data_IF_198124046157
#
_entry.id   IF_198124046157
#
_cell.length_a   1.000
_cell.length_b   1.000
_cell.length_c   1.000
_cell.angle_alpha   90.00
_cell.angle_beta   90.00
_cell.angle_gamma   90.00
#
_symmetry.space_group_name_H-M   'P 1'
#
loop_
_entity.id
_entity.type
_entity.pdbx_description
1 polymer ?
#
# COMPACT_ATOMS: atom_id res chain seq x y z
N UNK A 1 15.94 34.19 10.41
CA UNK A 1 16.23 33.18 9.73
C UNK A 1 15.53 31.44 9.54
N UNK A 2 14.48 31.84 8.18
CA UNK A 2 13.80 30.69 7.56
C UNK A 2 14.29 29.72 7.54
N UNK A 3 14.36 28.90 7.97
CA UNK A 3 15.50 27.50 7.14
C UNK A 3 14.44 27.54 6.03
N UNK A 4 14.95 27.04 5.16
CA UNK A 4 14.37 26.67 4.04
C UNK A 4 14.48 25.07 3.98
N UNK A 5 12.97 24.69 4.27
CA UNK A 5 13.11 23.36 4.35
C UNK A 5 13.30 22.35 3.34
N UNK A 6 14.07 21.77 2.87
CA UNK A 6 14.81 21.09 1.70
C UNK A 6 14.06 20.62 0.93
N UNK A 7 13.22 20.59 -0.46
CA UNK A 7 12.19 20.10 -0.61
C UNK A 7 12.31 18.87 -1.09
N UNK A 8 11.35 17.68 -0.76
CA UNK A 8 11.42 16.51 -1.04
C UNK A 8 11.56 16.15 -1.88
N UNK A 9 12.40 14.77 -2.43
CA UNK A 9 12.72 14.32 -3.28
C UNK A 9 12.49 12.73 -3.73
N UNK A 10 11.99 12.45 -4.64
CA UNK A 10 11.76 10.83 -4.35
C UNK A 10 12.89 10.06 -5.17
N UNK A 11 13.36 8.78 -4.07
CA UNK A 11 14.38 8.35 -3.97
C UNK A 11 14.19 6.69 -4.25
N UNK A 12 14.43 5.84 -5.00
CA UNK A 12 14.34 4.55 -4.81
C UNK A 12 13.95 3.68 -3.70
N UNK A 13 13.28 3.45 -3.46
CA UNK A 13 13.11 2.62 -1.80
C UNK A 13 14.04 1.31 -1.94
N UNK A 14 14.53 1.59 -0.55
CA UNK A 14 15.04 -0.01 0.29
C UNK A 14 14.16 -0.35 1.35
N UNK A 15 13.48 -1.51 0.60
CA UNK A 15 12.58 -2.43 1.92
C UNK A 15 13.68 -3.17 2.34
N UNK A 16 13.57 -2.95 3.88
CA UNK A 16 14.02 -4.42 5.06
C UNK A 16 13.05 -5.33 4.62
N UNK A 17 13.98 -6.55 4.25
CA UNK A 17 12.96 -8.42 4.84
C UNK A 17 12.28 -8.21 5.38
N UNK A 18 12.21 -7.47 6.67
CA UNK A 18 11.41 -7.91 8.06
C UNK A 18 10.36 -7.44 8.19
N UNK A 19 9.63 -6.09 7.10
CA UNK A 19 8.63 -5.18 7.46
C UNK A 19 7.63 -5.36 6.13
N UNK A 20 6.75 -6.20 6.89
CA UNK A 20 4.94 -6.40 5.54
C UNK A 20 4.70 -5.34 5.68
N UNK A 21 4.45 -5.13 3.93
CA UNK A 21 3.84 -3.68 3.31
C UNK A 21 2.63 -4.46 2.81
N UNK A 22 1.30 -3.47 3.29
CA UNK A 22 0.14 -3.55 2.44
C UNK A 22 -0.33 -2.55 1.68
N UNK A 23 -1.10 -2.92 1.05
CA UNK A 23 -1.72 -1.41 0.00
C UNK A 23 -2.74 -0.95 1.02
N UNK A 24 -2.26 0.53 0.77
CA UNK A 24 -3.29 1.50 1.28
C UNK A 24 -3.86 2.27 0.30
N UNK A 25 -5.37 2.49 -0.10
CA UNK A 25 -6.42 2.96 -0.40
C UNK A 25 -6.83 4.35 0.01
N UNK A 26 -6.62 5.21 -0.99
CA UNK A 26 -7.39 6.59 -0.69
C UNK A 26 -8.74 6.89 -1.47
N UNK A 27 -9.08 5.51 -1.88
CA UNK A 27 -10.57 6.06 -2.23
C UNK A 27 -11.52 6.69 -1.88
N UNK A 28 -12.23 7.29 -2.01
CA UNK A 28 -13.52 7.94 -1.67
C UNK A 28 -14.52 7.59 -2.81
N UNK A 29 -15.75 7.38 -2.09
CA UNK A 29 -17.34 7.84 -3.27
C UNK A 29 -17.77 9.26 -3.64
N UNK A 30 -17.54 9.30 -4.58
CA UNK A 30 -17.89 11.01 -5.36
C UNK A 30 -19.48 10.72 -5.32
N UNK A 31 -19.99 12.35 -5.44
CA UNK A 31 -21.36 12.16 -5.58
C UNK A 31 -22.10 11.59 -6.42
N UNK A 32 -21.54 10.97 -7.28
CA UNK A 32 -21.86 9.69 -8.79
C UNK A 32 -22.58 8.71 -8.60
N UNK A 33 -21.51 8.33 -7.14
CA UNK A 33 -21.33 6.78 -6.84
C UNK A 33 -20.32 5.91 -7.08
N UNK A 34 -19.39 6.53 -8.13
CA UNK A 34 -17.98 6.36 -8.80
C UNK A 34 -17.10 6.50 -7.71
N UNK A 35 -16.27 5.69 -7.55
CA UNK A 35 -14.76 5.63 -6.07
C UNK A 35 -13.95 6.04 -6.96
N UNK A 36 -13.64 7.49 -6.72
CA UNK A 36 -12.06 8.20 -7.06
C UNK A 36 -11.08 8.18 -6.03
N UNK A 37 -9.73 8.32 -6.43
CA UNK A 37 -8.42 8.43 -5.96
C UNK A 37 -8.18 10.12 -6.00
N UNK A 38 -8.77 10.85 -4.77
CA UNK A 38 -8.16 12.36 -4.70
C UNK A 38 -7.31 12.68 -4.86
N UNK A 39 -6.41 11.85 -3.68
CA UNK A 39 -4.80 12.48 -4.28
C UNK A 39 -4.01 11.90 -5.66
N UNK A 40 -4.39 11.01 -6.23
CA UNK A 40 -4.16 10.68 -7.68
C UNK A 40 -4.73 11.54 -8.57
N UNK A 41 -5.70 11.41 -8.71
CA UNK A 41 -6.59 12.56 -9.43
C UNK A 41 -6.44 14.06 -9.65
N UNK A 42 -5.99 14.68 -8.01
CA UNK A 42 -5.62 15.88 -8.23
C UNK A 42 -4.07 16.02 -8.97
N UNK A 43 -3.04 14.95 -8.16
CA UNK A 43 -1.81 15.35 -8.40
C UNK A 43 -1.58 15.11 -9.80
N UNK A 44 -2.03 14.47 -10.41
CA UNK A 44 -1.92 13.49 -11.99
C UNK A 44 -2.45 13.63 -13.00
N UNK A 45 -3.82 14.14 -12.40
CA UNK A 45 -5.36 14.09 -13.56
C UNK A 45 -5.82 12.67 -13.70
N UNK A 46 -6.79 12.72 -14.67
CA UNK A 46 -7.44 11.13 -14.89
C UNK A 46 -6.58 10.31 -15.90
N UNK A 47 -5.64 11.29 -17.05
CA UNK A 47 -5.67 10.41 -17.95
C UNK A 47 -3.65 10.63 -17.99
N UNK A 48 -3.08 9.25 -17.86
CA UNK A 48 -1.28 9.40 -18.04
C UNK A 48 -1.13 7.94 -19.39
N UNK A 49 -0.19 8.97 -20.12
CA UNK A 49 0.92 7.87 -20.53
C UNK A 49 1.51 6.84 -20.14
N UNK A 50 1.28 5.67 -20.65
CA UNK A 50 2.33 4.84 -19.46
C UNK A 50 3.77 4.70 -20.01
N UNK A 51 4.10 4.77 -21.54
CA UNK A 51 5.36 4.66 -22.82
C UNK A 51 5.83 6.44 -21.51
N UNK A 52 5.02 7.29 -22.08
CA UNK A 52 6.15 8.56 -21.44
C UNK A 52 6.31 8.21 -19.73
N UNK A 53 5.38 7.88 -19.14
CA UNK A 53 6.15 7.61 -17.42
C UNK A 53 6.86 6.93 -17.25
N UNK A 54 7.10 5.62 -18.49
CA UNK A 54 7.84 4.76 -18.43
C UNK A 54 9.39 5.07 -18.98
N UNK A 55 9.82 6.00 -19.51
CA UNK A 55 10.61 6.53 -19.99
C UNK A 55 11.55 7.65 -19.43
N UNK A 56 10.44 8.06 -18.55
CA UNK A 56 10.26 9.24 -17.61
C UNK A 56 11.00 8.41 -15.93
N UNK A 57 10.70 7.01 -16.05
CA UNK A 57 10.72 5.91 -14.62
C UNK A 57 12.19 5.55 -15.20
N UNK A 58 12.68 5.20 -16.10
CA UNK A 58 13.68 4.36 -16.68
C UNK A 58 15.17 5.57 -16.54
N UNK A 59 15.00 6.81 -17.20
CA UNK A 59 15.61 8.00 -17.46
C UNK A 59 15.98 8.41 -16.04
N UNK A 60 15.23 8.58 -14.83
CA UNK A 60 15.55 9.08 -13.89
C UNK A 60 16.01 8.62 -12.55
N UNK A 61 15.28 7.16 -12.86
CA UNK A 61 15.81 6.18 -11.77
C UNK A 61 16.43 4.68 -12.14
N UNK A 62 16.69 4.56 -13.42
CA UNK A 62 17.47 3.78 -13.90
C UNK A 62 16.67 1.88 -14.02
N UNK A 63 17.08 0.97 -13.79
CA UNK A 63 16.47 0.04 -13.61
C UNK A 63 15.53 -0.46 -12.60
N UNK A 64 14.70 -1.18 -12.56
CA UNK A 64 13.21 -1.23 -11.42
C UNK A 64 14.30 -1.89 -10.36
N UNK A 65 13.80 -1.07 -9.04
CA UNK A 65 14.18 -1.93 -8.29
C UNK A 65 13.65 -3.00 -7.27
N UNK A 66 12.11 -3.68 -8.22
CA UNK A 66 11.59 -4.40 -7.48
C UNK A 66 11.22 -5.18 -8.33
N UNK A 67 11.14 -6.90 -8.42
CA UNK A 67 10.48 -7.73 -9.38
C UNK A 67 9.06 -7.32 -9.11
N UNK A 68 8.91 -7.74 -10.80
CA UNK A 68 7.39 -7.62 -11.45
C UNK A 68 6.63 -9.07 -11.87
N UNK A 69 5.57 -8.95 -12.09
CA UNK A 69 4.60 -9.79 -12.84
C UNK A 69 5.32 -9.76 -14.15
N UNK A 70 5.85 -11.28 -15.05
CA UNK A 70 6.21 -11.04 -16.63
C UNK A 70 5.04 -11.03 -17.41
N UNK A 71 3.81 -11.13 -17.07
CA UNK A 71 2.86 -11.12 -17.60
C UNK A 71 1.93 -9.57 -17.51
N UNK A 72 1.93 -9.95 -16.03
CA UNK A 72 0.93 -7.93 -16.04
C UNK A 72 1.46 -6.52 -15.56
N UNK A 73 3.11 -7.17 -15.78
CA UNK A 73 3.41 -5.81 -15.06
C UNK A 73 5.02 -5.01 -16.29
N UNK A 74 4.86 -3.89 -17.35
CA UNK A 74 5.69 -3.77 -17.82
C UNK A 74 6.79 -3.52 -16.60
N UNK A 75 6.71 -2.74 -15.72
CA UNK A 75 7.86 -2.62 -14.78
C UNK A 75 7.29 -1.84 -13.52
N UNK A 76 7.99 -2.08 -12.38
CA UNK A 76 7.61 -2.29 -10.77
C UNK A 76 8.89 -1.40 -10.02
N UNK A 77 8.78 -0.15 -10.00
CA UNK A 77 9.29 1.30 -9.36
C UNK A 77 8.39 1.21 -7.88
N UNK A 78 9.13 1.19 -6.90
CA UNK A 78 8.99 1.03 -5.20
C UNK A 78 9.89 2.58 -4.69
N UNK A 79 8.97 4.07 -4.69
CA UNK A 79 9.61 4.93 -4.50
C UNK A 79 9.43 5.43 -2.56
N UNK A 80 10.35 6.49 -2.54
CA UNK A 80 10.01 6.90 -1.24
C UNK A 80 8.95 8.18 -1.22
N UNK A 81 8.72 8.44 -0.21
CA UNK A 81 7.36 9.51 0.26
C UNK A 81 7.88 10.44 0.80
N UNK A 82 7.38 11.09 1.47
CA UNK A 82 7.94 12.22 2.98
C UNK A 82 7.54 11.53 4.04
N UNK A 83 6.52 10.06 3.74
CA UNK A 83 6.75 9.81 5.25
C UNK A 83 7.10 8.98 4.99
N UNK A 84 7.96 8.45 6.50
CA UNK A 84 9.13 7.18 6.48
C UNK A 84 7.83 5.96 6.29
N UNK A 85 6.53 5.96 6.86
CA UNK A 85 5.75 4.26 6.74
C UNK A 85 4.78 4.67 5.23
N UNK A 86 5.51 5.29 4.31
CA UNK A 86 4.79 5.21 3.20
C UNK A 86 5.56 5.38 1.81
N UNK A 87 5.44 4.28 1.09
CA UNK A 87 5.81 4.20 -0.26
C UNK A 87 4.97 4.53 -1.57
N UNK A 88 5.33 5.31 -2.34
CA UNK A 88 4.76 4.83 -3.37
C UNK A 88 5.34 4.06 -4.59
N UNK A 89 4.18 3.12 -5.35
CA UNK A 89 4.52 2.14 -6.23
C UNK A 89 3.93 2.46 -7.16
N UNK A 90 5.03 2.94 -8.66
CA UNK A 90 4.85 2.89 -9.40
C UNK A 90 4.74 1.53 -10.61
N UNK A 91 3.83 1.82 -11.24
CA UNK A 91 3.73 0.84 -12.21
C UNK A 91 2.82 0.97 -13.45
N UNK A 92 3.84 0.99 -14.51
CA UNK A 92 2.99 1.71 -15.94
C UNK A 92 1.84 0.39 -16.55
N UNK A 93 0.65 1.19 -16.47
CA UNK A 93 -0.30 -0.19 -16.77
C UNK A 93 -0.55 0.15 -18.33
N UNK A 94 -1.27 -0.67 -18.95
CA UNK A 94 -1.05 -0.55 -20.66
C UNK A 94 -2.84 -0.11 -20.47
N UNK A 95 -2.64 1.26 -21.01
CA UNK A 95 -4.10 2.10 -20.67
C UNK A 95 -3.95 3.40 -20.79
N UNK A 96 -5.09 4.26 -20.09
CA UNK A 96 -4.94 5.98 -20.14
C UNK A 96 -5.11 6.02 -18.81
N UNK A 97 -5.82 5.39 -17.67
CA UNK A 97 -6.26 5.33 -16.64
C UNK A 97 -4.86 5.59 -15.16
N UNK A 98 -5.26 6.37 -15.22
CA UNK A 98 -4.18 7.21 -14.00
C UNK A 98 -3.59 6.49 -12.70
N UNK A 99 -4.90 6.25 -12.08
CA UNK A 99 -5.48 5.34 -11.08
C UNK A 99 -4.92 4.27 -10.93
N UNK A 100 -4.18 3.53 -12.27
CA UNK A 100 -3.94 2.10 -12.21
C UNK A 100 -2.87 2.10 -12.68
N UNK A 101 -1.56 3.24 -12.35
CA UNK A 101 -0.37 3.29 -12.54
C UNK A 101 0.08 3.37 -10.64
N UNK A 102 -0.66 3.68 -10.35
CA UNK A 102 0.03 4.26 -8.41
C UNK A 102 -0.76 3.25 -7.59
N UNK A 103 -0.25 3.09 -6.71
CA UNK A 103 -0.50 2.27 -5.46
C UNK A 103 0.64 3.09 -4.57
N UNK A 104 -0.26 2.63 -3.02
CA UNK A 104 0.77 3.39 -2.07
C UNK A 104 0.68 1.98 -1.10
N UNK A 105 1.97 1.77 -0.65
CA UNK A 105 2.19 1.00 0.28
C UNK A 105 2.91 1.44 1.79
N UNK A 106 2.12 0.62 2.85
CA UNK A 106 2.15 1.55 3.93
C UNK A 106 2.79 -0.36 5.17
N UNK A 107 2.92 0.01 6.00
CA UNK A 107 3.61 -1.21 7.03
C UNK A 107 1.45 -1.94 8.13
N UNK A 108 1.45 -3.39 8.22
CA UNK A 108 0.41 -3.54 8.37
C UNK A 108 -0.16 -2.73 9.36
N UNK A 109 0.11 -2.15 10.65
CA UNK A 109 -0.40 -1.87 11.76
C UNK A 109 -0.81 -0.40 11.30
N UNK A 110 -0.56 0.62 10.45
CA UNK A 110 -0.71 1.84 9.75
C UNK A 110 -1.99 1.55 9.17
N UNK A 111 -2.39 0.12 8.41
CA UNK A 111 -3.26 0.07 7.17
C UNK A 111 -4.49 -0.23 8.42
N UNK A 112 -4.21 -1.12 9.46
CA UNK A 112 -5.15 -1.76 10.57
C UNK A 112 -5.68 0.09 11.03
N UNK A 113 -4.62 0.82 11.58
CA UNK A 113 -4.78 2.06 12.43
C UNK A 113 -5.80 2.36 11.05
N UNK A 114 -6.11 3.14 10.16
CA UNK A 114 -6.85 3.53 8.91
C UNK A 114 -8.30 2.94 8.79
N UNK A 115 -8.41 1.69 8.66
CA UNK A 115 -9.55 0.82 8.58
C UNK A 115 -10.33 0.85 10.28
N UNK A 116 -9.65 0.82 11.10
CA UNK A 116 -9.98 1.24 12.50
C UNK A 116 -10.71 2.20 13.00
N UNK A 117 -9.90 3.28 12.36
CA UNK A 117 -10.36 4.56 12.31
C UNK A 117 -12.18 5.01 11.15
N UNK A 118 -11.77 4.48 9.99
CA UNK A 118 -13.08 4.64 9.12
C UNK A 118 -14.41 3.66 9.88
N UNK A 119 -13.95 3.08 10.60
CA UNK A 119 -15.19 1.91 11.57
C UNK A 119 -15.66 2.22 13.18
N UNK A 120 -14.67 3.30 13.65
CA UNK A 120 -14.87 3.11 14.96
C UNK A 120 -16.15 4.08 15.67
N UNK A 121 -16.97 4.54 15.09
CA UNK A 121 -18.46 4.49 15.41
C UNK A 121 -19.21 3.23 15.22
N UNK A 122 -19.03 2.48 14.04
CA UNK A 122 -19.48 1.29 14.09
C UNK A 122 -19.16 0.07 15.34
N UNK A 123 -17.83 0.38 15.63
CA UNK A 123 -16.92 -0.42 16.72
C UNK A 123 -17.53 0.28 18.04
N UNK A 124 -18.10 1.16 18.16
CA UNK A 124 -18.67 2.04 19.57
C UNK A 124 -20.05 1.82 19.27
N UNK A 125 -20.80 1.45 18.14
CA UNK A 125 -21.94 0.78 18.85
C UNK A 125 -22.04 -0.29 18.67
N UNK A 126 -21.58 -1.16 18.73
CA UNK A 126 -20.92 -2.65 18.29
C UNK A 126 -20.74 -2.94 19.85
N UNK A 127 -19.73 -2.04 20.29
CA UNK A 127 -19.52 -2.00 22.01
C UNK A 127 -21.02 -1.93 22.85
N UNK A 128 -21.82 -1.15 22.37
CA UNK A 128 -23.00 -0.99 23.07
C UNK A 128 -23.88 -1.95 22.89
N UNK A 129 -23.94 -2.62 21.73
CA UNK A 129 -24.82 -3.83 21.91
C UNK A 129 -24.34 -5.12 22.47
N UNK A 130 -23.23 -5.71 22.20
CA UNK A 130 -22.82 -6.40 23.40
C UNK A 130 -23.14 -5.72 24.86
N UNK A 131 -23.05 -4.86 25.36
CA UNK A 131 -23.29 -4.47 26.69
C UNK A 131 -24.78 -4.37 26.50
N UNK A 132 -25.21 -3.94 25.89
CA UNK A 132 -26.54 -4.51 25.57
C UNK A 132 -27.30 -5.73 25.52
N UNK A 133 -26.60 -6.67 25.40
CA UNK A 133 -26.98 -7.95 24.93
C UNK A 133 -26.75 -8.54 26.35
N UNK A 134 -25.48 -8.23 27.10
CA UNK A 134 -25.38 -9.27 27.83
C UNK A 134 -25.70 -8.25 29.28
N UNK A 135 -27.06 -7.53 29.12
CA UNK A 135 -28.12 -7.34 30.09
C UNK A 135 -29.05 -7.94 29.85
N UNK A 136 -29.66 -8.43 28.53
CA UNK A 136 -30.51 -9.76 28.33
C UNK A 136 -30.22 -11.33 28.57
N UNK A 137 -28.69 -11.10 28.87
CA UNK A 137 -28.06 -12.64 29.21
C UNK A 137 -27.87 -13.04 28.04
N UNK A 138 -26.69 -14.14 28.08
CA UNK A 138 -26.10 -14.66 26.92
C UNK A 138 -26.83 -16.27 26.91
N UNK A 139 -27.12 -16.61 25.54
CA UNK A 139 -27.20 -18.08 25.34
C UNK A 139 -26.35 -18.76 26.26
N UNK A 140 -26.86 -20.55 26.98
CA UNK A 140 -26.55 -21.30 27.53
C UNK A 140 -25.14 -22.06 26.47
N UNK A 141 -24.99 -21.95 25.04
CA UNK A 141 -24.19 -22.33 24.42
C UNK A 141 -23.25 -21.86 24.39
N UNK A 142 -23.34 -20.53 24.54
CA UNK A 142 -21.67 -19.53 24.22
C UNK A 142 -20.85 -20.20 24.82
N UNK A 143 -20.26 -20.68 26.21
CA UNK A 143 -19.03 -21.23 26.31
C UNK A 143 -18.82 -22.41 25.75
N UNK A 144 -19.20 -22.95 24.89
CA UNK A 144 -19.03 -24.06 23.82
C UNK A 144 -18.42 -23.41 22.50
N UNK A 145 -19.04 -21.98 22.64
CA UNK A 145 -18.78 -21.36 21.17
C UNK A 145 -17.49 -20.37 21.47
N UNK A 146 -17.03 -19.57 22.36
CA UNK A 146 -16.07 -20.08 22.96
C UNK A 146 -14.74 -20.51 22.64
N UNK A 147 -15.02 -21.70 23.48
CA UNK A 147 -13.99 -23.13 23.33
C UNK A 147 -13.52 -23.13 22.47
N UNK A 148 -14.88 -23.20 21.04
CA UNK A 148 -14.42 -23.98 19.92
C UNK A 148 -13.69 -22.74 19.11
N UNK A 149 -13.35 -21.77 19.20
CA UNK A 149 -13.28 -20.44 18.59
C UNK A 149 -11.82 -20.76 18.94
N UNK A 150 -11.41 -20.72 20.52
CA UNK A 150 -10.30 -20.56 21.08
C UNK A 150 -9.30 -22.25 20.20
N UNK A 151 -10.02 -23.43 20.12
CA UNK A 151 -9.23 -24.55 19.64
C UNK A 151 -9.24 -24.28 18.51
N UNK A 152 -10.03 -24.19 17.52
CA UNK A 152 -9.95 -24.03 16.05
C UNK A 152 -8.68 -22.76 15.92
N UNK A 153 -9.09 -21.39 16.40
CA UNK A 153 -7.88 -20.71 15.96
C UNK A 153 -6.41 -21.32 16.38
N UNK A 154 -6.30 -22.29 17.59
CA UNK A 154 -4.85 -22.58 17.87
C UNK A 154 -4.32 -24.00 17.21
N UNK A 155 -5.22 -24.80 16.26
CA UNK A 155 -5.49 -25.55 15.66
C UNK A 155 -4.21 -24.77 13.95
N UNK A 156 -5.14 -24.05 14.21
CA UNK A 156 -4.45 -23.45 12.40
C UNK A 156 -2.74 -22.03 13.18
N UNK A 157 -3.28 -21.91 14.30
CA UNK A 157 -1.61 -21.60 14.64
C UNK A 157 -1.42 -21.63 15.67
N UNK A 158 -0.69 -22.19 16.53
CA UNK A 158 -0.06 -22.52 17.62
C UNK A 158 -0.10 -21.24 18.92
N UNK A 159 0.23 -20.27 18.20
CA UNK A 159 0.81 -19.02 19.67
C UNK A 159 -0.73 -18.04 18.97
N UNK A 160 -1.61 -18.40 18.42
CA UNK A 160 -3.06 -17.74 18.81
C UNK A 160 -3.57 -17.25 20.07
N UNK A 161 -3.99 -16.37 20.26
CA UNK A 161 -4.12 -15.71 21.90
C UNK A 161 -5.36 -16.41 22.14
N UNK A 162 -5.68 -17.50 23.20
CA UNK A 162 -7.33 -17.51 23.72
C UNK A 162 -8.28 -16.72 23.94
N UNK A 163 -9.18 -16.77 23.79
CA UNK A 163 -10.30 -15.80 23.21
C UNK A 163 -11.11 -16.33 24.48
N UNK A 164 -11.24 -14.68 25.50
CA UNK A 164 -11.62 -15.16 27.33
C UNK A 164 -12.80 -14.54 27.19
N UNK A 165 -13.10 -13.40 26.22
CA UNK A 165 -14.43 -13.04 25.81
C UNK A 165 -15.12 -13.22 24.43
N UNK A 166 -16.46 -13.48 24.71
CA UNK A 166 -17.59 -13.65 23.30
C UNK A 166 -17.56 -12.37 22.40
N UNK A 167 -16.61 -11.52 22.76
CA UNK A 167 -16.91 -10.13 21.92
C UNK A 167 -15.86 -10.12 20.86
N UNK A 168 -14.95 -10.67 21.73
CA UNK A 168 -13.43 -10.75 20.23
C UNK A 168 -13.86 -12.57 19.48
N UNK A 169 -15.05 -12.84 19.52
CA UNK A 169 -15.28 -14.01 18.38
C UNK A 169 -15.86 -13.77 17.26
N UNK A 170 -16.50 -12.39 16.96
CA UNK A 170 -17.45 -11.83 16.35
C UNK A 170 -16.85 -12.08 14.86
N UNK A 171 -15.65 -11.96 14.16
CA UNK A 171 -15.04 -12.48 13.29
C UNK A 171 -14.97 -13.83 12.76
N UNK A 172 -15.21 -14.42 13.44
CA UNK A 172 -15.35 -15.97 13.10
C UNK A 172 -16.93 -16.47 13.10
N UNK A 173 -17.63 -15.21 12.79
CA UNK A 173 -19.11 -15.38 12.55
C UNK A 173 -19.64 -15.71 10.67
N UNK A 174 -18.91 -15.26 10.06
CA UNK A 174 -18.86 -15.07 8.58
C UNK A 174 -18.81 -16.35 8.14
N UNK A 175 -17.52 -17.53 8.60
CA UNK A 175 -17.42 -19.32 8.09
C UNK A 175 -18.50 -20.19 8.78
N UNK A 176 -19.47 -19.86 8.50
CA UNK A 176 -20.55 -20.97 8.63
C UNK A 176 -19.95 -22.66 8.62
N UNK A 177 -19.01 -22.85 7.47
CA UNK A 177 -18.38 -24.03 6.87
C UNK A 177 -19.72 -24.64 6.00
N UNK A 178 -19.43 -26.08 5.67
CA UNK A 178 -20.28 -26.98 5.08
C UNK A 178 -20.77 -27.99 6.21
N UNK A 179 -22.49 -28.30 5.55
CA UNK A 179 -22.76 -28.93 6.67
C UNK A 179 -22.27 -30.38 7.47
N UNK A 180 -21.03 -30.96 6.27
CA UNK A 180 -19.95 -31.82 7.22
C UNK A 180 -19.40 -31.61 7.94
N UNK A 181 -19.23 -30.25 8.25
CA UNK A 181 -18.50 -29.54 9.60
C UNK A 181 -19.18 -29.93 10.88
N UNK A 182 -18.43 -30.89 11.78
CA UNK A 182 -18.51 -31.34 13.09
C UNK A 182 -19.15 -30.19 13.82
N UNK A 183 -18.42 -28.78 13.56
CA UNK A 183 -18.92 -27.58 14.42
C UNK A 183 -20.21 -26.51 13.84
N UNK A 184 -20.83 -27.36 12.54
CA UNK A 184 -21.37 -26.60 11.80
C UNK A 184 -22.79 -25.91 12.43
N UNK A 185 -23.43 -26.60 13.32
CA UNK A 185 -24.46 -26.41 13.79
C UNK A 185 -24.11 -25.14 15.17
N UNK A 186 -23.31 -25.35 15.46
CA UNK A 186 -22.17 -24.59 16.59
C UNK A 186 -22.22 -23.12 15.77
N UNK A 187 -21.39 -22.79 14.56
CA UNK A 187 -21.08 -21.92 13.92
C UNK A 187 -22.27 -21.06 13.39
N UNK A 188 -23.66 -22.14 13.21
CA UNK A 188 -24.73 -21.52 12.77
C UNK A 188 -25.85 -20.99 13.75
N UNK A 189 -25.50 -21.44 14.96
CA UNK A 189 -26.03 -20.73 15.94
C UNK A 189 -25.40 -19.41 16.35
N UNK A 190 -24.29 -19.33 16.29
CA UNK A 190 -23.30 -18.15 16.36
C UNK A 190 -23.69 -17.17 15.55
N UNK A 191 -23.81 -17.55 13.95
CA UNK A 191 -24.34 -16.67 13.28
C UNK A 191 -25.25 -16.08 13.19
N UNK A 192 -26.58 -16.52 13.14
CA UNK A 192 -28.04 -16.65 13.35
C UNK A 192 -28.14 -15.05 14.71
N UNK A 193 -27.31 -15.76 15.96
CA UNK A 193 -27.17 -15.12 17.27
C UNK A 193 -26.88 -13.49 16.65
N UNK A 194 -25.47 -13.72 16.03
CA UNK A 194 -24.97 -11.97 16.03
C UNK A 194 -25.85 -11.59 15.19
N UNK A 195 -26.54 -11.77 14.12
CA UNK A 195 -27.49 -11.67 13.01
C UNK A 195 -28.84 -10.98 13.93
N UNK A 196 -29.34 -11.84 15.18
CA UNK A 196 -30.46 -11.17 15.85
C UNK A 196 -30.08 -10.57 16.33
N UNK A 197 -29.17 -10.07 17.05
CA UNK A 197 -28.13 -9.39 18.39
C UNK A 197 -28.33 -7.79 17.41
N UNK A 198 -27.78 -7.58 15.91
CA UNK A 198 -27.46 -6.76 15.53
C UNK A 198 -28.81 -5.82 14.84
N UNK A 199 -29.64 -7.04 14.57
CA UNK A 199 -30.99 -6.59 14.18
C UNK A 199 -32.09 -6.00 15.25
N UNK A 200 -31.75 -6.64 16.09
CA UNK A 200 -32.84 -6.26 17.62
C UNK A 200 -31.99 -4.74 18.37
N UNK A 201 -30.80 -4.67 18.11
CA UNK A 201 -30.20 -3.75 19.04
C UNK A 201 -30.27 -2.20 17.84
N UNK A 202 -30.26 -2.20 16.67
CA UNK A 202 -30.46 -1.50 15.27
C UNK A 202 -32.08 -0.97 15.53
N UNK A 203 -32.95 -1.77 16.25
CA UNK A 203 -34.70 -1.02 16.68
C UNK A 203 -34.09 -0.63 17.97
N UNK A 204 -32.85 0.01 18.31
CA UNK A 204 -33.12 0.82 20.04
C UNK A 204 -32.00 1.83 19.57
N UNK A 205 -30.53 1.77 18.79
CA UNK A 205 -29.95 2.52 18.25
C UNK A 205 -29.34 2.26 17.08
N UNK A 206 -29.96 3.11 15.65
CA UNK A 206 -29.68 2.72 14.58
C UNK A 206 -28.10 2.40 14.27
N UNK A 207 -27.81 2.02 13.45
CA UNK A 207 -26.17 1.30 13.09
C UNK A 207 -26.14 2.83 12.25
N UNK A 208 -24.77 2.91 12.57
CA UNK A 208 -23.97 3.98 11.97
C UNK A 208 -23.31 3.66 10.90
N UNK A 209 -23.31 4.37 9.49
CA UNK A 209 -22.55 4.19 8.38
C UNK A 209 -20.96 4.04 8.87
N UNK A 210 -20.05 3.24 7.65
CA UNK A 210 -18.84 4.37 7.44
C UNK A 210 -18.75 5.30 7.30
N UNK A 211 -17.19 5.72 8.16
CA UNK A 211 -16.71 7.07 8.09
C UNK A 211 -16.80 7.76 6.49
N UNK A 212 -17.43 8.58 5.86
CA UNK A 212 -17.12 8.94 4.45
C UNK A 212 -16.33 9.99 4.85
N UNK A 213 -15.48 10.34 3.66
CA UNK A 213 -14.37 11.01 3.30
C UNK A 213 -14.58 12.48 2.54
N UNK A 214 -14.40 13.24 3.03
CA UNK A 214 -14.40 14.48 1.58
C UNK A 214 -13.80 14.17 0.07
N UNK A 215 -14.39 14.58 -1.28
CA UNK A 215 -13.06 14.25 -2.34
C UNK A 215 -12.28 15.24 -2.51
N UNK A 216 -12.35 16.13 -1.39
CA UNK A 216 -10.76 16.81 -1.38
C UNK A 216 -10.17 16.11 -0.23
N UNK A 217 -8.87 15.62 -0.29
CA UNK A 217 -8.15 14.81 1.02
C UNK A 217 -8.07 16.15 2.07
N UNK A 218 -7.96 17.27 1.77
CA UNK A 218 -7.55 18.66 3.08
C UNK A 218 -8.76 18.24 3.54
N UNK A 219 -9.79 18.36 3.61
CA UNK A 219 -11.09 18.22 4.16
C UNK A 219 -10.99 17.43 5.29
N UNK A 220 -10.07 16.23 5.49
CA UNK A 220 -10.52 15.26 6.35
C UNK A 220 -10.10 15.73 7.97
N UNK A 221 -10.54 14.88 8.41
CA UNK A 221 -10.87 15.09 10.17
C UNK A 221 -8.95 15.11 10.06
N UNK A 222 -8.36 16.05 11.27
CA UNK A 222 -6.91 15.88 11.43
C UNK A 222 -6.53 15.28 12.78
N UNK A 223 -7.61 14.21 13.17
CA UNK A 223 -7.46 13.07 13.82
C UNK A 223 -7.59 11.63 12.44
N UNK A 224 -7.37 11.76 11.16
CA UNK A 224 -8.05 10.70 10.32
C UNK A 224 -6.59 10.50 10.33
N UNK A 225 -6.00 9.61 10.42
CA UNK A 225 -4.51 8.85 10.43
C UNK A 225 -4.30 9.08 8.75
N UNK A 226 -5.25 8.87 7.85
CA UNK A 226 -4.89 8.98 6.79
C UNK A 226 -4.38 10.04 5.92
N UNK A 227 -4.78 11.26 6.68
CA UNK A 227 -4.93 12.57 6.23
C UNK A 227 -3.38 12.53 5.96
N UNK A 228 -2.41 12.40 6.77
CA UNK A 228 -0.97 12.84 6.81
C UNK A 228 -0.49 11.67 5.80
N UNK A 229 -1.01 10.76 5.34
CA UNK A 229 -0.27 10.07 4.12
C UNK A 229 -0.85 10.06 3.26
N UNK A 230 -1.97 10.60 3.07
CA UNK A 230 -2.62 12.07 1.53
C UNK A 230 -2.18 12.83 1.21
N UNK A 231 -1.52 13.69 2.04
CA UNK A 231 -0.20 14.84 1.59
C UNK A 231 1.15 14.08 1.48
N UNK A 232 1.40 12.99 2.15
CA UNK A 232 2.35 12.52 1.80
C UNK A 232 2.74 12.15 0.51
N UNK A 233 1.86 11.32 -0.23
CA UNK A 233 1.08 11.00 -1.32
C UNK A 233 1.40 11.81 -2.22
N UNK A 234 0.34 12.92 -2.27
CA UNK A 234 0.05 14.03 -3.29
C UNK A 234 1.86 15.00 -3.40
N UNK A 235 2.20 15.20 -2.18
CA UNK A 235 3.60 15.60 -2.59
C UNK A 235 4.86 14.28 -3.17
N UNK A 236 4.90 13.47 -2.95
CA UNK A 236 5.09 12.42 -4.08
C UNK A 236 5.00 12.39 -5.44
N UNK A 237 3.62 12.27 -5.72
CA UNK A 237 2.92 12.15 -6.91
C UNK A 237 3.43 13.80 -7.60
N UNK A 238 3.62 14.83 -6.89
CA UNK A 238 3.88 16.17 -8.01
C UNK A 238 5.17 16.35 -7.78
N UNK A 239 6.19 15.24 -6.66
CA UNK A 239 7.45 15.07 -7.41
C UNK A 239 7.65 14.42 -8.83
N UNK A 240 7.17 13.68 -9.85
CA UNK A 240 7.26 13.53 -10.73
C UNK A 240 6.80 14.47 -11.81
N UNK A 241 6.46 15.38 -11.50
CA UNK A 241 6.88 16.47 -12.18
C UNK A 241 8.10 17.38 -12.23
N UNK A 242 9.38 17.13 -11.75
CA UNK A 242 10.69 17.18 -11.59
C UNK A 242 11.12 16.82 -13.19
N UNK A 243 11.90 17.68 -13.70
CA UNK A 243 12.43 17.66 -15.08
C UNK A 243 13.69 16.59 -15.01
N UNK A 244 13.81 15.56 -15.82
CA UNK A 244 15.20 15.10 -16.40
C UNK A 244 15.59 15.42 -17.79
N UNK A 245 16.85 15.62 -18.34
CA UNK A 245 17.11 15.96 -19.67
C UNK A 245 16.96 14.31 -20.41
N UNK A 246 16.75 15.11 -21.62
CA UNK A 246 17.20 13.80 -22.57
C UNK A 246 17.62 14.20 -24.37
N UNK A 247 18.77 14.34 -23.90
CA UNK A 247 19.46 15.22 -25.46
C UNK A 247 19.64 16.57 -25.56
N UNK A 248 18.46 16.96 -26.15
CA UNK A 248 18.19 18.78 -26.47
C UNK A 248 16.93 18.90 -25.98
N UNK A 249 15.97 18.15 -25.16
CA UNK A 249 14.42 18.12 -24.31
C UNK A 249 14.88 17.45 -23.07
N UNK A 250 13.75 18.00 -22.66
CA UNK A 250 13.60 17.73 -21.01
C UNK A 250 11.89 16.93 -20.98
N UNK A 251 11.99 15.71 -20.07
CA UNK A 251 10.87 15.12 -20.14
C UNK A 251 10.27 15.08 -17.85
N UNK A 252 8.99 14.78 -18.21
CA UNK A 252 8.58 14.37 -16.77
C UNK A 252 7.70 13.21 -16.91
N UNK A 253 6.99 12.62 -15.62
CA UNK A 253 6.34 11.52 -15.81
C UNK A 253 5.26 12.21 -16.86
N UNK A 254 4.78 13.41 -17.42
CA UNK A 254 3.31 13.52 -18.17
C UNK A 254 4.03 14.09 -19.68
N UNK A 255 5.39 13.76 -19.91
CA UNK A 255 5.83 13.81 -21.16
C UNK A 255 7.15 15.23 -21.66
N UNK A 256 7.03 15.73 -22.38
CA UNK A 256 7.93 16.64 -22.88
C UNK A 256 7.55 18.07 -22.03
N UNK A 257 8.80 18.86 -21.29
CA UNK A 257 8.30 19.92 -20.50
C UNK A 257 9.03 20.39 -21.40
N UNK A 258 7.99 21.53 -21.94
CA UNK A 258 8.17 22.79 -22.54
C UNK A 258 8.95 24.19 -22.07
N UNK A 259 9.71 24.73 -22.38
CA UNK A 259 10.49 26.22 -22.13
C UNK A 259 9.44 26.86 -21.37
N UNK A 260 9.31 27.63 -20.15
CA UNK A 260 8.70 28.09 -19.24
C UNK A 260 9.32 29.54 -18.85
N UNK A 261 9.00 30.60 -18.74
CA UNK A 261 9.53 31.61 -17.68
C UNK A 261 10.18 31.11 -16.58
N UNK A 262 9.63 29.77 -15.82
CA UNK A 262 9.82 29.42 -14.81
C UNK A 262 10.90 28.75 -14.57
N UNK A 263 11.42 28.10 -15.34
CA UNK A 263 12.43 27.23 -15.64
C UNK A 263 13.50 28.20 -16.93
N UNK A 264 14.68 28.35 -15.96
CA UNK A 264 15.58 29.11 -16.55
C UNK A 264 16.34 29.09 -17.92
N UNK A 265 16.43 27.65 -17.80
CA UNK A 265 17.45 27.51 -18.99
C UNK A 265 17.44 25.82 -19.06
N UNK A 266 16.58 25.01 -20.02
CA UNK A 266 17.26 23.78 -20.19
C UNK A 266 18.46 23.17 -19.74
N UNK A 267 19.67 24.02 -20.04
CA UNK A 267 20.67 23.57 -19.19
C UNK A 267 20.49 23.91 -18.21
N UNK A 268 20.16 23.87 -17.48
CA UNK A 268 19.84 23.61 -15.62
C UNK A 268 19.15 22.77 -14.73
N UNK A 269 19.18 21.85 -16.26
CA UNK A 269 18.45 20.07 -15.69
C UNK A 269 19.05 19.42 -15.66
N UNK A 270 19.73 18.70 -14.77
CA UNK A 270 21.00 18.26 -14.16
C UNK A 270 20.71 16.48 -14.89
N UNK A 271 21.56 16.18 -15.66
CA UNK A 271 21.40 14.55 -16.07
C UNK A 271 21.32 13.61 -15.05
N UNK A 272 20.70 12.49 -14.97
CA UNK A 272 19.91 11.41 -14.44
C UNK A 272 21.08 10.55 -14.49
N UNK A 273 22.08 10.04 -13.17
CA UNK A 273 23.07 9.44 -13.17
C UNK A 273 22.67 8.17 -13.67
N UNK A 274 22.09 7.48 -13.69
CA UNK A 274 21.57 6.18 -13.64
C UNK A 274 21.58 4.84 -14.94
N UNK A 275 21.70 6.07 -16.33
CA UNK A 275 21.56 5.40 -17.47
C UNK A 275 23.21 5.67 -18.40
N UNK A 276 23.18 4.67 -19.40
CA UNK A 276 23.85 5.10 -20.09
C UNK A 276 25.28 3.45 -20.21
N UNK A 277 24.73 2.54 -19.17
CA UNK A 277 25.85 1.52 -19.35
C UNK A 277 25.24 0.35 -20.03
N UNK A 278 25.98 -0.64 -20.82
CA UNK A 278 25.47 -1.67 -21.41
C UNK A 278 24.90 -2.76 -20.16
N UNK A 279 24.45 -2.41 -19.07
CA UNK A 279 24.16 -3.46 -18.58
C UNK A 279 22.81 -4.43 -19.08
N UNK A 280 22.31 -3.56 -19.62
CA UNK A 280 21.17 -4.83 -20.30
C UNK A 280 21.29 -5.19 -21.68
N UNK A 281 22.35 -5.61 -21.83
CA UNK A 281 23.01 -6.79 -22.91
C UNK A 281 22.94 -8.30 -22.28
N UNK A 282 23.66 -8.50 -20.69
CA UNK A 282 23.86 -9.45 -19.97
C UNK A 282 22.48 -9.61 -19.08
N UNK A 283 21.55 -8.44 -18.43
CA UNK A 283 19.95 -8.78 -18.20
C UNK A 283 19.35 -9.88 -19.46
N UNK A 284 19.13 -9.15 -20.68
CA UNK A 284 18.66 -9.81 -21.81
C UNK A 284 19.40 -10.95 -22.70
N UNK A 285 20.65 -11.16 -22.39
CA UNK A 285 20.92 -12.49 -23.22
C UNK A 285 21.05 -14.01 -21.99
N UNK A 286 21.25 -13.08 -20.56
CA UNK A 286 21.31 -14.69 -19.68
C UNK A 286 20.39 -13.90 -18.68
N UNK A 287 19.02 -13.88 -18.31
CA UNK A 287 17.95 -13.20 -17.41
C UNK A 287 18.36 -14.18 -16.20
N UNK A 288 18.09 -14.91 -16.04
CA UNK A 288 18.02 -16.00 -14.96
C UNK A 288 19.59 -15.96 -14.60
N UNK A 289 20.72 -16.29 -15.30
CA UNK A 289 22.35 -16.32 -14.66
C UNK A 289 22.69 -14.35 -14.00
N UNK A 290 21.85 -13.37 -14.92
CA UNK A 290 22.40 -12.18 -14.15
C UNK A 290 21.16 -11.70 -13.09
N UNK A 291 20.00 -12.48 -12.90
CA UNK A 291 19.58 -12.84 -11.61
C UNK A 291 19.82 -13.47 -10.28
N UNK A 292 20.76 -14.39 -11.10
CA UNK A 292 21.78 -15.07 -9.77
C UNK A 292 22.49 -14.53 -9.04
N UNK A 293 23.58 -13.89 -10.47
CA UNK A 293 24.55 -12.89 -10.16
C UNK A 293 24.65 -11.84 -9.43
N UNK A 294 23.22 -11.72 -9.62
CA UNK A 294 22.88 -10.12 -8.72
C UNK A 294 22.62 -10.54 -7.02
N UNK A 295 21.81 -12.13 -6.95
CA UNK A 295 21.31 -12.37 -5.64
C UNK A 295 22.76 -13.08 -4.92
N UNK A 296 24.00 -13.05 -5.75
CA UNK A 296 25.54 -13.41 -5.05
C UNK A 296 25.85 -12.05 -4.81
N UNK A 297 25.86 -10.68 -5.31
CA UNK A 297 26.40 -9.48 -4.94
C UNK A 297 25.84 -9.26 -3.60
N UNK A 298 24.47 -9.20 -4.19
CA UNK A 298 23.62 -8.84 -2.74
C UNK A 298 24.04 -9.60 -1.61
N UNK A 299 23.96 -10.91 -1.35
CA UNK A 299 24.44 -11.51 -0.62
C UNK A 299 26.15 -11.51 0.41
N UNK A 300 26.59 -10.95 -1.13
CA UNK A 300 28.37 -10.83 -0.33
C UNK A 300 28.26 -9.31 0.11
N UNK A 301 27.23 -8.38 0.13
CA UNK A 301 27.16 -7.33 0.47
C UNK A 301 26.54 -6.98 1.65
N UNK A 302 25.97 -8.10 2.38
CA UNK A 302 24.78 -8.46 3.58
C UNK A 302 23.91 -7.64 3.11
N UNK A 303 23.15 -7.16 1.98
CA UNK A 303 21.96 -6.35 1.48
C UNK A 303 22.64 -5.01 0.55
N UNK A 304 24.02 -4.47 1.32
CA UNK A 304 24.36 -3.45 0.49
C UNK A 304 25.21 -3.70 -0.88
N UNK A 305 24.68 -3.35 -2.19
CA UNK A 305 24.87 -3.54 -3.72
C UNK A 305 26.13 -3.02 -3.95
N UNK A 306 27.05 -2.08 -3.20
CA UNK A 306 27.95 -1.65 -3.58
C UNK A 306 29.43 -1.92 -2.81
N UNK A 307 29.01 -2.57 -1.60
CA UNK A 307 29.80 -3.49 -0.59
C UNK A 307 30.20 -4.57 -1.28
N UNK A 308 28.87 -5.52 -2.32
CA UNK A 308 28.49 -6.91 -2.91
C UNK A 308 29.72 -6.70 -4.09
N UNK A 309 29.35 -5.60 -5.18
CA UNK A 309 30.42 -5.67 -6.35
C UNK A 309 31.87 -5.16 -6.00
N UNK A 310 31.73 -4.19 -4.89
CA UNK A 310 33.77 -4.03 -4.64
C UNK A 310 34.21 -5.46 -3.75
N UNK A 311 33.54 -6.28 -2.73
CA UNK A 311 34.15 -8.05 -2.68
C UNK A 311 33.77 -8.77 -4.09
N UNK A 312 32.98 -8.75 -5.20
CA UNK A 312 33.23 -9.46 -6.19
C UNK A 312 34.48 -8.69 -7.08
N UNK A 313 34.64 -7.95 -7.48
CA UNK A 313 35.57 -7.33 -8.46
C UNK A 313 36.84 -7.87 -7.50
N UNK A 314 37.49 -7.14 -6.29
CA UNK A 314 38.41 -7.99 -5.67
C UNK A 314 38.73 -9.39 -5.97
N UNK A 315 37.88 -10.26 -5.98
CA UNK A 315 37.42 -12.05 -6.12
C UNK A 315 37.90 -11.77 -7.56
N UNK A 316 37.29 -11.39 -8.39
CA UNK A 316 37.19 -11.21 -9.80
C UNK A 316 38.86 -10.61 -10.36
N UNK A 317 39.20 -9.98 -9.76
CA UNK A 317 40.74 -9.40 -9.83
C UNK A 317 41.86 -10.47 -9.14
N UNK A 318 41.52 -11.37 -8.42
CA UNK A 318 42.27 -12.47 -8.02
C UNK A 318 42.94 -13.65 -8.66
N UNK A 319 41.84 -13.93 -10.02
CA UNK A 319 41.84 -14.86 -10.55
C UNK A 319 42.09 -14.63 -12.05
#
# INVERSE_FOLDING_TARGET
>A
MTVKKAKFRLQLARQKKVVKHVGLSFNVSDPGGWFINPVVSEACGETMDYGKLFAYLFRRFGYPNFGWDGYKELTKYILTTPHKDLFLCVVPFVGDSTDLHFSFLTPFDVYLAAENYGQRFRHAWEMRAFDWQEQRGLPHWMPGWLNFCTSASRESCADAPEYTNWRDTTKWMFLPGGPSDPHYELRKKASEFFKALYADYEAVERRPGYVERATDWREWDDADPLKSFAEAGFAALQDLRRPVRVRDAAIDAFGEVKESRAMKSLDTVNEAPASGYPSGNLGNVATKEFADLHGLIMKMGKGNARRGIAKMMALAQQS
#
